data_IF_080398907565
#
_entry.id   IF_080398907565
#
_cell.length_a   1.000
_cell.length_b   1.000
_cell.length_c   1.000
_cell.angle_alpha   90.00
_cell.angle_beta   90.00
_cell.angle_gamma   90.00
#
_symmetry.space_group_name_H-M   'P 1'
#
loop_
_entity.id
_entity.type
_entity.pdbx_description
1 polymer ?
#
# COMPACT_ATOMS: atom_id res chain seq x y z
N UNK A 1 2.12 30.53 4.83
CA UNK A 1 2.94 29.35 5.70
C UNK A 1 3.69 30.56 6.28
N UNK A 2 4.37 29.85 7.63
CA UNK A 2 5.11 31.03 8.67
C UNK A 2 6.57 30.60 8.16
N UNK A 3 7.16 31.52 8.00
CA UNK A 3 8.90 31.19 7.34
C UNK A 3 9.36 31.37 9.01
N UNK A 4 10.14 30.31 9.17
CA UNK A 4 11.28 30.00 10.96
C UNK A 4 12.47 30.16 10.21
N UNK A 5 13.62 30.72 10.61
CA UNK A 5 15.06 30.99 10.45
C UNK A 5 15.08 29.98 11.82
N UNK A 6 15.60 28.47 11.59
CA UNK A 6 16.22 27.95 12.85
C UNK A 6 16.77 27.87 13.72
N UNK A 7 17.90 29.08 13.33
CA UNK A 7 18.93 29.66 14.36
C UNK A 7 18.54 30.72 15.28
N UNK A 8 16.73 31.24 15.21
CA UNK A 8 16.62 31.96 16.23
C UNK A 8 15.56 31.33 17.01
N UNK A 9 15.41 29.81 17.25
CA UNK A 9 14.56 28.72 17.75
C UNK A 9 15.23 28.23 19.21
N UNK A 10 14.90 28.17 19.99
CA UNK A 10 14.90 27.33 21.35
C UNK A 10 15.15 26.25 21.30
N UNK A 11 16.09 24.90 21.74
CA UNK A 11 16.08 23.74 21.58
C UNK A 11 14.67 23.05 21.55
N UNK A 12 13.88 23.61 22.54
CA UNK A 12 12.39 23.47 22.94
C UNK A 12 11.72 23.53 21.69
N UNK A 13 11.64 24.49 20.98
CA UNK A 13 10.80 24.62 19.98
C UNK A 13 11.36 24.15 18.47
N UNK A 14 12.66 24.04 18.70
CA UNK A 14 13.35 23.32 17.71
C UNK A 14 12.58 21.78 17.66
N UNK A 15 12.79 20.96 18.49
CA UNK A 15 12.61 19.77 18.85
C UNK A 15 11.14 19.52 18.98
N UNK A 16 10.27 20.51 18.85
CA UNK A 16 8.23 20.84 18.49
C UNK A 16 8.46 20.66 17.11
N UNK A 17 9.28 21.57 16.31
CA UNK A 17 8.74 21.33 15.06
C UNK A 17 9.32 19.97 14.26
N UNK A 18 10.38 19.68 14.38
CA UNK A 18 11.46 18.28 14.38
C UNK A 18 10.51 17.00 14.49
N UNK A 19 9.93 16.81 15.80
CA UNK A 19 9.03 16.19 15.94
C UNK A 19 8.18 16.16 15.17
N UNK A 20 7.42 15.10 14.49
CA UNK A 20 6.33 14.34 13.83
C UNK A 20 5.94 14.37 14.91
N UNK A 21 3.98 14.72 14.68
CA UNK A 21 3.14 14.18 15.37
C UNK A 21 2.52 12.93 15.33
N UNK A 22 3.83 12.15 15.81
CA UNK A 22 3.91 10.17 15.63
C UNK A 22 3.18 9.83 16.74
N UNK A 23 2.44 10.53 17.62
CA UNK A 23 1.63 10.00 18.33
C UNK A 23 0.89 8.04 17.60
N UNK A 24 1.13 7.43 17.93
CA UNK A 24 0.65 5.93 18.11
C UNK A 24 -0.50 6.40 19.29
N UNK A 25 -1.45 7.19 18.67
CA UNK A 25 -2.79 6.82 19.83
C UNK A 25 -3.19 5.73 19.98
N UNK A 26 -2.43 5.08 21.11
CA UNK A 26 -3.06 4.23 22.02
C UNK A 26 -4.18 3.73 22.36
N UNK A 27 -4.98 5.09 22.62
CA UNK A 27 -6.71 4.81 22.56
C UNK A 27 -7.20 3.76 21.12
N UNK A 28 -6.59 4.02 20.30
CA UNK A 28 -6.92 3.35 18.90
C UNK A 28 -7.04 1.68 18.86
N UNK A 29 -6.12 1.07 19.94
CA UNK A 29 -5.70 0.09 19.39
C UNK A 29 -6.92 -0.64 20.08
N UNK A 30 -7.46 -1.01 21.11
CA UNK A 30 -8.39 -1.42 21.17
C UNK A 30 -9.66 -1.90 20.41
N UNK A 31 -10.01 -0.74 19.88
CA UNK A 31 -10.69 -0.67 18.62
C UNK A 31 -10.90 -1.31 17.05
N UNK A 32 -9.00 -0.99 16.96
CA UNK A 32 -8.65 -1.99 16.01
C UNK A 32 -8.72 -3.57 16.39
N UNK A 33 -8.45 -4.02 17.47
CA UNK A 33 -8.55 -5.15 18.35
C UNK A 33 -9.76 -5.54 17.20
N UNK A 34 -10.50 -5.01 18.22
CA UNK A 34 -12.49 -5.83 18.18
C UNK A 34 -12.25 -5.81 16.49
N UNK A 35 -12.19 -5.33 15.82
CA UNK A 35 -12.43 -5.03 14.24
C UNK A 35 -11.68 -6.20 13.87
N UNK A 36 -10.62 -6.66 14.06
CA UNK A 36 -9.92 -7.73 13.74
C UNK A 36 -10.33 -9.15 14.40
N UNK A 37 -10.73 -9.20 15.31
CA UNK A 37 -11.37 -10.22 16.24
C UNK A 37 -12.98 -10.95 15.51
N UNK A 38 -13.70 -9.52 14.96
CA UNK A 38 -14.87 -9.67 14.11
C UNK A 38 -14.71 -10.48 13.20
N UNK A 39 -13.46 -9.82 12.50
CA UNK A 39 -13.43 -10.25 10.77
C UNK A 39 -12.89 -11.81 10.75
N UNK A 40 -11.83 -11.92 12.11
CA UNK A 40 -11.80 -13.20 12.06
C UNK A 40 -12.42 -14.50 12.40
N UNK A 41 -13.48 -14.40 13.12
CA UNK A 41 -14.42 -14.73 13.53
C UNK A 41 -15.32 -15.19 12.55
N UNK A 42 -15.98 -13.99 12.08
CA UNK A 42 -16.94 -14.13 11.19
C UNK A 42 -16.93 -13.69 9.35
N UNK A 43 -15.64 -13.29 9.11
CA UNK A 43 -15.11 -13.27 7.84
C UNK A 43 -16.04 -12.32 7.00
N UNK A 44 -16.27 -12.02 5.83
CA UNK A 44 -16.73 -11.50 5.09
C UNK A 44 -17.99 -10.75 5.35
N UNK A 45 -18.55 -11.77 5.74
CA UNK A 45 -20.10 -11.04 6.40
C UNK A 45 -20.20 -9.72 7.59
N UNK A 46 -18.95 -10.08 8.26
CA UNK A 46 -19.13 -8.63 9.19
C UNK A 46 -18.17 -7.35 8.85
N UNK A 47 -17.75 -7.77 7.64
CA UNK A 47 -17.33 -6.36 6.66
C UNK A 47 -18.84 -5.84 5.74
N UNK A 48 -19.75 -6.80 4.84
CA UNK A 48 -20.58 -6.31 4.49
C UNK A 48 -21.45 -5.78 5.09
N UNK A 49 -21.66 -6.12 6.73
CA UNK A 49 -22.83 -5.85 7.50
C UNK A 49 -22.05 -4.17 7.60
N UNK A 50 -21.25 -3.89 8.11
CA UNK A 50 -20.83 -2.48 8.29
C UNK A 50 -20.77 -1.96 7.18
N UNK A 51 -20.45 -2.21 6.42
CA UNK A 51 -20.77 -1.54 4.74
C UNK A 51 -21.91 -0.91 4.68
N UNK A 52 -22.81 -2.16 4.65
CA UNK A 52 -24.11 -2.08 3.92
C UNK A 52 -25.03 -0.76 5.39
N UNK A 53 -24.51 -0.73 6.68
CA UNK A 53 -25.17 0.32 7.50
C UNK A 53 -24.17 1.64 7.47
N UNK A 54 -23.12 1.59 7.26
CA UNK A 54 -22.19 3.10 6.50
C UNK A 54 -22.95 3.88 5.35
N UNK A 55 -22.98 2.76 4.42
CA UNK A 55 -23.09 3.83 3.53
C UNK A 55 -24.99 3.78 2.87
N UNK A 56 -25.47 3.03 4.15
CA UNK A 56 -27.46 2.76 3.48
C UNK A 56 -27.53 2.26 2.44
N UNK A 57 -26.59 1.39 1.66
CA UNK A 57 -26.71 0.42 0.49
C UNK A 57 -27.33 -1.22 0.79
N UNK A 58 -28.28 -1.65 0.71
CA UNK A 58 -28.95 -3.11 1.14
C UNK A 58 -28.29 -3.78 0.23
N UNK A 59 -27.54 -3.79 -0.80
CA UNK A 59 -27.39 -5.00 -1.74
C UNK A 59 -25.95 -5.24 -2.06
N UNK A 60 -25.27 -5.15 -1.32
CA UNK A 60 -23.69 -5.92 -1.61
C UNK A 60 -23.23 -7.01 -1.13
N UNK A 61 -23.90 -8.12 -1.83
CA UNK A 61 -23.65 -9.76 -1.67
C UNK A 61 -22.17 -10.20 -1.56
N UNK A 62 -20.82 -9.38 -2.13
CA UNK A 62 -19.73 -9.60 -2.02
C UNK A 62 -18.44 -8.32 -1.61
N UNK A 63 -17.41 -8.96 -1.55
CA UNK A 63 -16.47 -7.70 -1.16
C UNK A 63 -15.68 -7.66 -2.63
N UNK A 64 -15.90 -8.96 -3.17
CA UNK A 64 -15.25 -8.99 -4.14
C UNK A 64 -15.96 -8.23 -5.82
N UNK A 65 -15.02 -7.51 -6.14
CA UNK A 65 -15.51 -6.69 -7.38
C UNK A 65 -15.61 -7.92 -8.79
N UNK A 66 -16.74 -7.28 -9.23
CA UNK A 66 -16.44 -8.50 -10.80
C UNK A 66 -15.96 -8.15 -11.70
N UNK A 67 -15.51 -9.27 -12.32
CA UNK A 67 -15.39 -9.22 -13.72
C UNK A 67 -15.51 -7.96 -14.60
N UNK A 68 -17.03 -8.04 -14.74
CA UNK A 68 -17.84 -6.98 -15.56
C UNK A 68 -17.92 -5.67 -14.49
N UNK A 69 -18.06 -5.76 -13.50
CA UNK A 69 -17.66 -3.90 -13.42
C UNK A 69 -16.70 -3.34 -13.07
N UNK A 70 -15.31 -4.29 -13.03
CA UNK A 70 -14.36 -3.66 -13.52
C UNK A 70 -13.94 -3.53 -15.23
N UNK A 71 -14.55 -4.05 -16.32
CA UNK A 71 -14.76 -4.00 -17.50
C UNK A 71 -15.24 -2.30 -17.81
N UNK A 72 -16.31 -2.50 -16.96
CA UNK A 72 -17.72 -1.11 -17.50
C UNK A 72 -16.49 -0.04 -16.86
N UNK A 73 -16.12 -0.09 -15.39
CA UNK A 73 -15.20 1.02 -15.09
C UNK A 73 -14.32 1.22 -15.79
N UNK A 74 -13.43 0.39 -16.40
CA UNK A 74 -12.18 0.40 -17.54
C UNK A 74 -12.50 1.53 -18.82
N UNK A 75 -13.82 1.10 -19.03
CA UNK A 75 -14.53 1.98 -20.12
C UNK A 75 -15.25 3.10 -19.88
N UNK A 76 -15.60 3.59 -18.73
CA UNK A 76 -15.99 5.07 -18.44
C UNK A 76 -15.11 5.42 -17.75
N UNK A 77 -13.50 4.94 -17.53
CA UNK A 77 -12.13 6.62 -18.03
C UNK A 77 -11.75 6.92 -18.64
N UNK A 78 -11.50 8.02 -19.16
CA UNK A 78 -10.98 9.07 -20.48
C UNK A 78 -9.88 8.02 -20.69
N UNK A 79 -10.03 8.33 -22.09
CA UNK A 79 -8.43 7.88 -22.67
C UNK A 79 -7.22 8.49 -22.24
N UNK A 80 -7.40 9.63 -21.56
CA UNK A 80 -5.94 10.82 -21.55
C UNK A 80 -5.93 10.26 -20.00
N UNK A 81 -6.35 9.85 -18.96
CA UNK A 81 -5.91 9.24 -17.57
C UNK A 81 -5.64 7.76 -17.71
N UNK A 82 -6.21 7.03 -18.83
CA UNK A 82 -5.76 5.79 -19.00
C UNK A 82 -4.09 5.72 -19.96
N UNK A 83 -4.02 6.78 -20.55
CA UNK A 83 -2.93 7.03 -21.85
C UNK A 83 -1.55 7.34 -20.44
N UNK A 84 -1.99 8.29 -19.14
CA UNK A 84 -0.87 8.74 -18.44
C UNK A 84 -1.08 7.64 -17.20
N UNK A 85 -1.97 6.75 -16.78
CA UNK A 85 -1.36 5.58 -16.15
C UNK A 85 -0.50 4.39 -16.91
N UNK A 86 -1.08 4.09 -17.77
CA UNK A 86 0.09 3.29 -18.74
C UNK A 86 1.81 3.89 -18.84
N UNK A 87 1.81 5.11 -19.18
CA UNK A 87 2.94 5.59 -18.78
C UNK A 87 3.80 5.54 -17.99
N UNK A 88 2.97 5.99 -16.97
CA UNK A 88 3.70 5.35 -15.62
C UNK A 88 3.67 4.21 -15.00
N UNK A 89 2.89 3.07 -15.54
CA UNK A 89 3.33 1.90 -15.27
C UNK A 89 4.63 1.47 -16.08
N UNK A 90 4.77 1.95 -17.17
CA UNK A 90 6.17 1.95 -18.09
C UNK A 90 7.42 2.45 -17.35
N UNK A 91 7.13 3.58 -17.19
CA UNK A 91 8.18 4.13 -16.18
C UNK A 91 8.57 3.56 -14.62
N UNK A 92 7.86 2.83 -13.75
CA UNK A 92 7.65 2.06 -12.89
C UNK A 92 8.45 0.78 -13.28
N UNK A 93 8.01 0.53 -13.95
CA UNK A 93 8.46 -1.02 -14.39
C UNK A 93 10.16 -0.77 -15.22
N UNK A 94 10.21 0.14 -15.57
CA UNK A 94 11.25 0.35 -15.97
C UNK A 94 12.89 0.46 -14.87
N UNK A 95 12.39 1.39 -13.64
CA UNK A 95 13.30 1.49 -12.56
C UNK A 95 13.02 0.36 -11.36
N UNK A 96 11.97 -0.63 -11.41
CA UNK A 96 11.85 -1.55 -10.55
C UNK A 96 12.32 -2.93 -11.11
N UNK A 97 12.82 -3.14 -12.55
CA UNK A 97 13.55 -4.13 -13.42
C UNK A 97 15.03 -3.53 -13.09
N UNK A 98 15.52 -2.44 -13.41
CA UNK A 98 16.76 -2.14 -12.76
C UNK A 98 17.64 -2.04 -11.51
N UNK A 99 15.91 -2.72 -10.62
CA UNK A 99 16.49 -2.68 -9.00
C UNK A 99 16.67 -4.25 -9.24
N UNK A 100 16.37 -5.12 -9.90
CA UNK A 100 16.22 -6.27 -9.50
C UNK A 100 17.73 -7.15 -10.02
N UNK A 101 17.66 -7.82 -8.51
CA UNK A 101 19.19 -8.61 -8.44
C UNK A 101 18.92 -10.29 -9.21
N UNK A 102 20.05 -10.48 -9.87
CA UNK A 102 20.09 -12.06 -10.49
C UNK A 102 19.44 -13.11 -9.24
N UNK A 103 18.87 -13.92 -9.56
CA UNK A 103 18.09 -14.70 -9.11
C UNK A 103 18.55 -15.77 -8.28
N UNK A 104 19.61 -15.86 -8.82
CA UNK A 104 20.97 -16.35 -8.01
C UNK A 104 22.30 -15.74 -7.95
N UNK A 105 22.46 -15.02 -7.03
CA UNK A 105 23.51 -14.16 -6.61
C UNK A 105 24.79 -14.69 -7.05
N UNK A 106 25.92 -14.30 -6.67
CA UNK A 106 27.52 -14.81 -7.13
C UNK A 106 27.86 -15.95 -5.86
N UNK A 107 28.27 -17.06 -6.18
CA UNK A 107 29.06 -18.14 -5.49
C UNK A 107 30.34 -17.64 -5.16
N UNK A 108 30.45 -17.83 -3.85
CA UNK A 108 31.11 -17.48 -3.34
C UNK A 108 32.39 -18.72 -2.16
N UNK A 109 33.54 -19.00 -2.44
CA UNK A 109 34.38 -20.13 -2.30
C UNK A 109 34.79 -19.47 -0.95
N UNK A 110 34.76 -19.41 -0.24
CA UNK A 110 35.93 -18.65 1.29
C UNK A 110 36.97 -19.62 1.52
N UNK A 111 36.88 -21.25 1.58
CA UNK A 111 37.87 -21.87 1.34
C UNK A 111 37.09 -23.05 0.67
N UNK A 112 38.48 -23.93 0.64
CA UNK A 112 38.38 -25.18 -0.46
C UNK A 112 37.18 -26.07 0.37
N UNK A 113 36.44 -26.74 -0.75
CA UNK A 113 35.24 -27.32 -0.52
C UNK A 113 34.23 -26.68 0.05
N UNK A 114 34.29 -24.91 0.14
CA UNK A 114 32.70 -24.43 0.88
C UNK A 114 32.02 -23.62 -0.66
N UNK A 115 31.06 -23.34 -0.30
CA UNK A 115 30.45 -22.99 -1.19
C UNK A 115 29.12 -22.03 -0.53
N UNK A 116 29.27 -20.83 -0.43
CA UNK A 116 28.31 -20.05 -0.34
C UNK A 116 27.68 -19.41 -1.23
N UNK A 117 25.77 -18.91 -1.54
CA UNK A 117 25.24 -17.98 -2.24
C UNK A 117 24.59 -17.82 -1.96
N UNK A 118 23.67 -16.58 -2.55
CA UNK A 118 22.41 -16.30 -1.97
C UNK A 118 21.49 -16.42 -3.05
N UNK A 119 19.69 -16.98 -2.66
CA UNK A 119 18.57 -16.70 -3.66
C UNK A 119 17.84 -16.08 -3.20
N UNK A 120 17.38 -14.98 -4.32
CA UNK A 120 16.07 -14.62 -4.11
C UNK A 120 14.69 -15.33 -4.61
N UNK A 121 13.73 -15.32 -3.35
CA UNK A 121 12.73 -15.91 -3.62
C UNK A 121 11.41 -15.05 -3.51
N UNK A 122 10.41 -14.40 -4.49
CA UNK A 122 9.05 -14.08 -4.10
C UNK A 122 8.36 -14.02 -2.88
N UNK A 123 7.93 -13.52 -2.57
CA UNK A 123 6.31 -13.98 -1.42
C UNK A 123 5.23 -14.52 -2.50
N UNK A 124 4.96 -15.84 -2.33
CA UNK A 124 3.89 -16.23 -2.53
C UNK A 124 2.90 -15.22 -2.90
N UNK A 125 2.10 -14.56 -1.94
CA UNK A 125 0.89 -14.14 -1.43
C UNK A 125 1.04 -12.90 -0.66
N UNK A 126 0.83 -11.43 -1.50
CA UNK A 126 0.76 -9.93 -1.27
C UNK A 126 -0.63 -9.58 -0.84
N UNK A 127 -1.04 -8.68 -0.24
CA UNK A 127 -2.18 -8.24 0.15
C UNK A 127 -1.53 -6.76 -0.31
N UNK A 128 -2.35 -6.02 -0.70
CA UNK A 128 -2.27 -4.51 -1.46
C UNK A 128 -3.31 -3.56 -0.49
N UNK A 129 -2.81 -3.08 0.45
CA UNK A 129 -4.10 -1.78 0.89
C UNK A 129 -3.64 -0.30 0.29
N UNK A 130 -5.39 -0.19 -0.56
CA UNK A 130 -5.10 1.28 -1.13
C UNK A 130 -6.21 2.10 -0.32
N UNK A 131 -5.16 3.27 0.27
CA UNK A 131 -6.64 4.16 0.92
C UNK A 131 -7.86 4.82 -0.07
N UNK A 132 -8.75 4.56 -0.08
CA UNK A 132 -9.54 5.50 -0.57
C UNK A 132 -10.82 6.48 0.59
N UNK A 133 -11.59 7.21 -0.23
CA UNK A 133 -12.80 7.50 0.40
C UNK A 133 -12.68 9.24 -0.44
N UNK A 134 -12.73 10.15 -0.08
CA UNK A 134 -12.86 11.44 -0.10
C UNK A 134 -11.42 11.74 -1.89
N UNK A 135 -10.45 10.92 -1.72
CA UNK A 135 -9.51 11.31 -3.09
C UNK A 135 -9.24 9.55 -3.34
N UNK A 136 -9.08 9.45 -4.83
CA UNK A 136 -8.58 8.19 -5.45
C UNK A 136 -7.23 8.28 -5.81
N UNK A 137 -6.31 6.96 -5.22
CA UNK A 137 -5.15 7.03 -5.45
C UNK A 137 -4.48 5.92 -6.33
N UNK A 138 -4.95 6.10 -7.62
CA UNK A 138 -4.73 4.89 -8.76
C UNK A 138 -2.80 5.33 -8.77
N UNK A 139 -2.10 5.85 -8.19
CA UNK A 139 -1.11 6.18 -8.07
C UNK A 139 0.12 5.30 -7.18
N UNK A 140 -0.85 5.09 -5.98
CA UNK A 140 -0.61 4.24 -4.76
C UNK A 140 -0.80 2.37 -5.00
N UNK A 141 -1.93 2.32 -6.39
CA UNK A 141 -1.98 0.93 -7.02
C UNK A 141 -0.62 0.49 -7.87
N UNK A 142 -0.08 1.30 -8.39
CA UNK A 142 0.33 0.96 -9.73
C UNK A 142 2.40 0.97 -9.08
N UNK A 143 2.49 1.82 -7.72
CA UNK A 143 3.88 1.69 -6.90
C UNK A 143 3.71 0.87 -6.25
N UNK A 144 2.59 -0.30 -6.04
CA UNK A 144 2.67 -1.15 -5.13
C UNK A 144 2.21 -2.72 -5.47
N UNK A 145 1.84 -2.78 -7.46
CA UNK A 145 1.58 -3.51 -8.19
C UNK A 145 2.07 -4.31 -8.70
N UNK A 146 3.35 -3.27 -9.11
CA UNK A 146 4.10 -3.44 -10.31
C UNK A 146 5.72 -4.13 -9.73
N UNK A 147 6.21 -3.91 -8.25
CA UNK A 147 7.64 -4.11 -7.73
C UNK A 147 7.11 -5.51 -7.76
#
# INVERSE_FOLDING_TARGET
>A
MKVIKLKDLSQKDYQRIVNRSAGTNRSIMPAVKTIMEKVQKQGDKNILEKYQKRYKKENYQSIQVTRDEIKRAYLEVDKKTIKALKQMIKNITLVQKAQLTKVKDTVVKPEKGIKVWREWRPIERVGLYIPGGKAIYPSSVLMTAIP
#
